data_IF_700093719513
#
_entry.id   IF_700093719513
#
_cell.length_a   1.000
_cell.length_b   1.000
_cell.length_c   1.000
_cell.angle_alpha   90.00
_cell.angle_beta   90.00
_cell.angle_gamma   90.00
#
_symmetry.space_group_name_H-M   'P 1'
#
loop_
_entity.id
_entity.type
_entity.pdbx_description
1 polymer ?
#
# COMPACT_ATOMS: atom_id res chain seq x y z
N UNK A 1 -11.25 -2.72 6.07
CA UNK A 1 -12.87 -2.91 6.38
C UNK A 1 -12.66 -4.57 6.93
N UNK A 2 -12.71 -5.59 7.60
CA UNK A 2 -12.65 -6.18 8.78
C UNK A 2 -11.82 -7.50 8.14
N UNK A 3 -10.95 -7.86 9.03
CA UNK A 3 -10.28 -9.10 9.19
C UNK A 3 -10.28 -9.33 10.44
N UNK A 4 -10.95 -9.40 11.23
CA UNK A 4 -11.28 -9.96 12.46
C UNK A 4 -10.44 -11.23 12.62
N UNK A 5 -9.54 -11.61 13.46
CA UNK A 5 -8.85 -12.80 13.50
C UNK A 5 -9.67 -13.63 14.60
N UNK A 6 -9.69 -14.41 14.51
CA UNK A 6 -10.09 -15.66 15.18
C UNK A 6 -8.89 -16.28 15.97
N UNK A 7 -9.11 -15.38 16.87
CA UNK A 7 -8.32 -16.03 18.10
C UNK A 7 -9.31 -16.70 18.88
N UNK A 8 -9.03 -18.27 18.78
CA UNK A 8 -9.66 -19.10 19.38
C UNK A 8 -9.25 -19.38 20.65
N UNK A 9 -9.78 -18.22 21.80
CA UNK A 9 -9.30 -18.48 23.42
C UNK A 9 -9.94 -19.95 23.94
N UNK A 10 -9.03 -20.90 23.69
CA UNK A 10 -9.46 -22.22 24.49
C UNK A 10 -9.27 -21.97 25.63
N UNK A 11 -10.72 -21.80 25.87
CA UNK A 11 -11.55 -21.29 27.76
C UNK A 11 -10.78 -23.01 28.01
N UNK A 12 -9.95 -23.22 28.87
CA UNK A 12 -9.78 -24.09 29.70
C UNK A 12 -10.89 -24.01 30.70
N UNK A 13 -11.66 -24.46 31.11
CA UNK A 13 -12.92 -24.95 31.87
C UNK A 13 -11.95 -25.38 33.01
N UNK A 14 -12.20 -25.43 34.13
CA UNK A 14 -11.27 -26.51 35.30
C UNK A 14 -12.67 -27.57 35.15
N UNK A 15 -12.35 -28.70 34.86
CA UNK A 15 -13.48 -29.75 34.86
C UNK A 15 -13.10 -30.46 36.33
N UNK A 16 -13.78 -30.15 37.17
CA UNK A 16 -14.51 -31.61 38.16
C UNK A 16 -14.15 -32.87 37.90
N UNK A 17 -12.91 -33.21 38.58
CA UNK A 17 -12.91 -34.87 38.32
C UNK A 17 -13.96 -35.73 37.60
N UNK A 18 -15.16 -35.41 37.78
CA UNK A 18 -16.26 -36.38 37.62
C UNK A 18 -16.66 -36.87 36.12
N UNK A 19 -16.35 -36.06 34.77
CA UNK A 19 -17.12 -36.51 33.26
C UNK A 19 -15.79 -36.98 32.75
N UNK A 20 -14.37 -36.70 33.08
CA UNK A 20 -13.61 -36.68 31.75
C UNK A 20 -13.38 -38.34 31.41
N UNK A 21 -13.88 -39.11 30.93
CA UNK A 21 -13.55 -40.22 30.88
C UNK A 21 -12.98 -40.78 28.99
N UNK A 22 -12.03 -41.16 28.65
CA UNK A 22 -11.63 -41.69 27.50
C UNK A 22 -10.34 -40.55 27.02
N UNK A 23 -10.33 -39.89 28.45
CA UNK A 23 -9.25 -38.49 27.92
C UNK A 23 -7.63 -38.90 28.57
N UNK A 24 -6.95 -38.11 28.12
CA UNK A 24 -5.01 -38.41 28.55
C UNK A 24 -5.31 -37.39 29.44
N UNK A 25 -4.76 -37.00 30.20
CA UNK A 25 -4.77 -35.98 31.66
C UNK A 25 -2.88 -35.56 31.70
N UNK A 26 -2.11 -34.90 32.35
CA UNK A 26 -0.87 -34.38 32.42
C UNK A 26 -1.49 -33.75 33.78
N UNK A 27 -0.39 -34.48 34.87
CA UNK A 27 -0.61 -34.52 36.06
C UNK A 27 1.19 -34.08 36.67
N UNK A 28 1.29 -32.93 37.31
CA UNK A 28 2.45 -32.84 38.33
C UNK A 28 3.40 -31.57 38.12
N UNK A 29 3.22 -30.78 36.80
CA UNK A 29 3.63 -29.52 36.50
C UNK A 29 2.51 -28.60 36.63
N UNK A 30 2.23 -27.93 37.49
CA UNK A 30 0.92 -27.06 37.98
C UNK A 30 1.31 -25.63 37.40
N UNK A 31 2.68 -24.89 37.22
CA UNK A 31 3.22 -24.26 36.20
C UNK A 31 2.80 -24.28 35.04
N UNK A 32 2.89 -24.96 34.41
CA UNK A 32 3.56 -25.00 32.74
C UNK A 32 2.18 -26.17 32.37
N UNK A 33 0.60 -25.06 31.87
CA UNK A 33 0.02 -26.12 31.09
C UNK A 33 0.57 -26.67 29.91
N UNK A 34 0.27 -28.04 29.51
CA UNK A 34 0.17 -28.66 28.63
C UNK A 34 -0.54 -28.23 26.77
N UNK A 35 0.32 -27.63 26.43
CA UNK A 35 0.31 -27.08 25.05
C UNK A 35 -0.31 -28.61 24.05
N UNK A 36 -1.50 -27.96 23.10
CA UNK A 36 -1.97 -28.82 22.66
C UNK A 36 -2.44 -28.41 21.35
N UNK A 37 -1.90 -29.62 20.14
CA UNK A 37 -2.02 -29.01 18.82
C UNK A 37 -3.15 -30.01 18.44
N UNK A 38 -4.07 -29.55 17.30
CA UNK A 38 -4.51 -30.49 16.75
C UNK A 38 -4.36 -30.48 14.75
N UNK A 39 -3.34 -31.97 15.10
CA UNK A 39 -2.86 -32.40 13.72
C UNK A 39 -3.97 -32.49 12.83
N UNK A 40 -2.82 -32.02 11.46
CA UNK A 40 -3.94 -32.92 10.41
C UNK A 40 -4.28 -34.61 10.62
N UNK A 41 -5.86 -34.51 10.00
CA UNK A 41 -6.00 -36.09 9.98
C UNK A 41 -5.29 -36.65 9.19
N UNK A 42 -4.42 -36.45 8.11
CA UNK A 42 -3.86 -37.47 7.50
C UNK A 42 -2.52 -37.65 8.45
N UNK A 43 -2.61 -37.29 9.32
CA UNK A 43 -0.88 -38.13 10.27
C UNK A 43 -1.41 -39.26 11.49
N UNK A 44 -3.04 -39.91 11.25
CA UNK A 44 -3.57 -40.50 11.93
C UNK A 44 -3.54 -40.17 13.80
N UNK A 45 -2.71 -39.22 14.28
CA UNK A 45 -3.07 -38.64 15.56
C UNK A 45 -4.13 -38.03 16.01
N UNK A 46 -4.52 -38.12 16.93
CA UNK A 46 -5.96 -37.69 17.67
C UNK A 46 -5.15 -36.08 18.12
N UNK A 47 -4.39 -35.84 18.87
CA UNK A 47 -3.71 -34.75 19.50
C UNK A 47 -1.76 -34.92 18.89
N UNK A 48 -1.32 -34.06 19.27
CA UNK A 48 0.20 -33.57 20.02
C UNK A 48 -0.04 -32.39 20.82
N UNK A 49 0.49 -33.02 21.97
CA UNK A 49 0.67 -32.60 23.58
C UNK A 49 2.27 -32.45 23.45
N UNK A 50 2.51 -30.61 23.37
CA UNK A 50 3.91 -30.04 23.85
C UNK A 50 4.11 -29.89 25.41
N UNK A 51 4.73 -30.68 26.07
CA UNK A 51 5.00 -30.30 27.27
C UNK A 51 6.48 -29.73 27.47
N UNK A 52 6.32 -28.69 28.70
CA UNK A 52 7.57 -27.82 28.88
C UNK A 52 8.73 -28.73 29.36
N UNK A 53 8.77 -29.74 29.98
CA UNK A 53 9.89 -31.07 30.64
C UNK A 53 8.73 -32.09 31.07
N UNK A 54 9.21 -33.47 30.22
CA UNK A 54 8.68 -34.95 30.73
C UNK A 54 9.10 -35.19 32.15
N UNK A 55 10.20 -34.55 32.58
CA UNK A 55 10.44 -35.15 34.17
C UNK A 55 9.81 -34.99 34.88
N UNK A 56 8.56 -33.53 34.39
CA UNK A 56 8.28 -32.67 35.64
C UNK A 56 6.74 -33.16 35.75
N UNK A 57 6.38 -34.32 34.66
CA UNK A 57 5.26 -34.87 34.28
C UNK A 57 4.60 -36.09 34.56
N UNK A 58 3.58 -36.80 35.07
CA UNK A 58 2.70 -38.26 34.56
C UNK A 58 1.82 -38.33 33.89
N UNK A 59 1.83 -39.02 33.02
CA UNK A 59 0.27 -39.24 32.00
C UNK A 59 -0.82 -39.90 32.60
N UNK A 60 -1.86 -39.61 32.46
CA UNK A 60 -3.24 -40.19 33.51
C UNK A 60 -3.99 -40.48 31.99
N UNK A 61 -4.88 -41.95 32.63
CA UNK A 61 -5.70 -41.94 31.65
C UNK A 61 -7.12 -42.28 32.24
N UNK A 62 -8.12 -42.16 32.06
CA UNK A 62 -9.23 -42.02 32.70
C UNK A 62 -10.55 -43.01 32.39
N UNK A 63 -10.35 -44.37 32.59
CA UNK A 63 -11.43 -45.48 31.82
C UNK A 63 -12.94 -45.25 32.15
N UNK A 64 -13.52 -45.53 31.32
CA UNK A 64 -15.38 -45.53 31.37
C UNK A 64 -15.47 -46.40 32.90
N UNK A 65 -15.12 -47.90 33.36
CA UNK A 65 -15.47 -48.38 34.55
C UNK A 65 -13.78 -48.85 35.31
N UNK A 66 -14.10 -49.11 36.20
CA UNK A 66 -13.07 -49.79 37.14
C UNK A 66 -12.50 -50.98 36.54
N UNK A 67 -13.12 -51.92 35.92
CA UNK A 67 -13.07 -53.41 35.41
C UNK A 67 -12.65 -53.31 33.96
N UNK A 68 -12.69 -51.82 33.45
CA UNK A 68 -12.49 -51.79 31.60
C UNK A 68 -10.88 -51.59 31.53
N UNK A 69 -10.66 -52.54 30.45
CA UNK A 69 -8.94 -53.12 30.65
C UNK A 69 -8.67 -52.22 29.59
N UNK A 70 -7.33 -51.06 30.14
CA UNK A 70 -6.67 -50.38 29.62
C UNK A 70 -5.24 -50.70 29.54
N UNK A 71 -4.78 -50.58 27.62
CA UNK A 71 -3.17 -50.85 27.88
C UNK A 71 -2.35 -49.74 27.26
N UNK A 72 -1.63 -49.78 27.52
CA UNK A 72 -0.64 -48.51 26.80
C UNK A 72 0.54 -48.96 25.84
N UNK A 73 0.63 -48.48 25.00
CA UNK A 73 1.95 -48.05 23.93
C UNK A 73 2.29 -47.29 23.80
N UNK A 74 4.06 -47.49 23.52
CA UNK A 74 4.64 -46.13 23.11
C UNK A 74 4.86 -46.42 21.70
N UNK A 75 5.44 -45.52 20.57
CA UNK A 75 5.97 -45.78 19.62
C UNK A 75 6.56 -44.77 18.99
N UNK A 76 8.05 -44.84 18.40
CA UNK A 76 8.85 -43.66 17.49
C UNK A 76 8.88 -43.72 16.25
N UNK A 77 9.65 -43.21 15.49
CA UNK A 77 9.76 -42.99 14.12
C UNK A 77 9.30 -43.83 13.43
N UNK A 78 9.02 -44.89 13.43
CA UNK A 78 8.84 -46.22 12.99
C UNK A 78 7.14 -46.57 13.00
N UNK A 79 6.39 -45.78 13.91
CA UNK A 79 5.28 -45.40 13.45
C UNK A 79 4.58 -46.12 14.39
N UNK A 80 2.91 -46.89 14.74
CA UNK A 80 2.74 -47.18 15.95
C UNK A 80 2.14 -48.44 15.04
N UNK A 81 2.69 -49.12 13.74
CA UNK A 81 2.75 -50.14 13.66
C UNK A 81 3.88 -51.31 14.68
N UNK A 82 4.85 -50.47 14.68
CA UNK A 82 5.85 -50.73 15.63
C UNK A 82 6.10 -50.53 17.42
N UNK A 83 4.59 -50.32 17.68
CA UNK A 83 4.47 -49.89 19.15
C UNK A 83 4.82 -51.22 19.80
N UNK A 84 5.04 -50.76 21.01
CA UNK A 84 5.53 -51.58 22.20
C UNK A 84 4.86 -51.62 23.59
N UNK A 85 4.05 -52.60 23.98
CA UNK A 85 3.26 -52.41 25.40
C UNK A 85 4.13 -52.02 26.50
N UNK A 86 3.96 -51.04 27.26
CA UNK A 86 4.49 -50.13 28.08
C UNK A 86 3.79 -50.96 29.45
N UNK A 87 5.02 -51.57 30.23
CA UNK A 87 4.89 -52.38 31.43
C UNK A 87 4.69 -51.32 32.46
N UNK A 88 3.96 -51.81 33.83
CA UNK A 88 3.71 -51.18 34.94
C UNK A 88 3.32 -50.10 34.98
N UNK A 89 2.47 -50.07 34.28
CA UNK A 89 1.12 -48.72 34.47
C UNK A 89 0.70 -49.06 35.81
N UNK A 90 0.90 -47.65 36.63
CA UNK A 90 -0.35 -47.90 37.71
C UNK A 90 -1.52 -47.54 37.85
N UNK A 91 -2.58 -48.00 38.65
CA UNK A 91 -3.85 -48.41 38.79
C UNK A 91 -4.74 -47.70 39.54
N UNK A 92 -5.79 -46.71 40.07
CA UNK A 92 -5.97 -46.62 41.07
C UNK A 92 -7.51 -46.72 40.71
N UNK A 93 -8.56 -47.36 41.08
CA UNK A 93 -9.85 -47.03 40.34
C UNK A 93 -9.93 -47.36 38.76
N UNK A 94 -10.29 -45.99 38.05
CA UNK A 94 -10.78 -45.99 37.02
C UNK A 94 -9.53 -45.29 36.26
N UNK A 95 -8.59 -45.23 36.72
CA UNK A 95 -6.99 -43.78 36.59
C UNK A 95 -5.92 -45.15 36.30
N UNK A 96 -5.34 -44.90 35.28
CA UNK A 96 -4.35 -45.31 34.84
C UNK A 96 -3.06 -44.26 34.87
N UNK A 97 -1.88 -44.85 35.61
CA UNK A 97 -0.85 -43.55 35.51
C UNK A 97 0.30 -44.23 34.80
N UNK A 98 0.56 -43.32 33.91
CA UNK A 98 2.18 -43.85 33.51
C UNK A 98 2.94 -42.73 33.99
N UNK A 99 3.94 -43.20 34.81
CA UNK A 99 4.52 -42.34 35.66
C UNK A 99 6.15 -41.79 35.10
N UNK A 100 6.63 -42.73 34.10
CA UNK A 100 7.87 -41.95 33.67
C UNK A 100 7.45 -41.59 31.86
N UNK A 101 7.22 -40.62 31.16
CA UNK A 101 7.23 -40.03 30.53
C UNK A 101 8.54 -39.65 29.56
N UNK A 102 8.34 -41.09 28.35
CA UNK A 102 9.57 -40.60 27.57
C UNK A 102 9.04 -39.75 26.63
N UNK A 103 10.55 -38.39 26.19
CA UNK A 103 10.54 -37.60 25.89
C UNK A 103 10.47 -37.48 23.96
N UNK A 104 9.54 -36.83 23.39
CA UNK A 104 9.58 -36.77 22.00
C UNK A 104 8.94 -38.58 21.44
N UNK A 105 8.30 -38.97 22.14
CA UNK A 105 7.39 -39.95 21.60
C UNK A 105 5.80 -40.52 21.25
N UNK A 106 5.79 -40.88 20.27
CA UNK A 106 4.04 -41.32 20.38
C UNK A 106 3.33 -42.35 21.57
N UNK A 107 2.40 -41.87 21.46
CA UNK A 107 0.96 -43.02 22.79
C UNK A 107 -0.12 -43.78 21.94
N UNK A 108 -0.13 -44.83 21.87
CA UNK A 108 -1.42 -45.44 21.88
C UNK A 108 -2.21 -45.86 23.18
N UNK A 109 -3.18 -45.48 23.43
CA UNK A 109 -4.11 -45.97 24.72
C UNK A 109 -5.30 -46.57 24.12
N UNK A 110 -5.18 -47.75 24.48
CA UNK A 110 -6.31 -48.92 24.02
C UNK A 110 -7.19 -49.15 25.17
N UNK A 111 -8.85 -48.89 25.38
CA UNK A 111 -9.65 -49.29 25.67
C UNK A 111 -10.37 -50.07 25.50
N UNK A 112 -10.95 -51.21 25.25
CA UNK A 112 -11.97 -52.60 25.00
C UNK A 112 -11.08 -52.26 22.63
N UNK A 113 -11.78 -51.83 22.40
CA UNK A 113 -11.80 -51.52 20.63
C UNK A 113 -11.57 -50.40 20.23
N UNK A 114 -11.81 -48.84 21.29
CA UNK A 114 -11.18 -47.64 20.95
C UNK A 114 -9.37 -47.47 21.30
N UNK A 115 -8.73 -46.76 20.25
CA UNK A 115 -7.56 -46.29 20.38
C UNK A 115 -7.49 -45.41 20.41
N UNK A 116 -6.87 -44.22 21.40
CA UNK A 116 -6.28 -42.85 21.29
C UNK A 116 -5.09 -43.06 20.93
N UNK A 117 -4.87 -41.87 19.59
CA UNK A 117 -2.88 -41.59 19.12
C UNK A 117 -2.74 -40.41 18.96
N UNK A 118 -1.34 -40.21 19.72
CA UNK A 118 -1.02 -39.00 20.49
C UNK A 118 0.80 -38.96 20.52
N UNK A 119 1.36 -37.67 19.99
CA UNK A 119 2.49 -37.83 20.13
C UNK A 119 2.54 -36.87 21.62
N UNK A 120 3.89 -37.00 22.13
CA UNK A 120 4.02 -36.23 23.29
C UNK A 120 5.85 -35.47 22.90
N UNK A 121 5.49 -34.05 23.08
CA UNK A 121 6.76 -33.53 22.88
C UNK A 121 7.55 -32.78 23.93
N UNK A 122 8.85 -33.22 24.17
CA UNK A 122 9.14 -32.27 25.36
C UNK A 122 10.37 -31.07 25.29
N UNK A 123 9.09 -30.15 25.33
CA UNK A 123 9.89 -28.77 25.09
C UNK A 123 11.25 -28.78 25.22
N UNK A 124 12.04 -28.98 26.50
CA UNK A 124 13.11 -28.69 27.38
C UNK A 124 14.18 -29.26 26.32
N UNK A 125 14.18 -30.28 24.94
CA UNK A 125 14.86 -29.71 24.52
C UNK A 125 14.88 -29.71 22.93
N UNK A 126 14.33 -29.03 22.97
CA UNK A 126 13.90 -27.77 21.76
C UNK A 126 14.15 -26.26 22.10
N UNK A 127 14.30 -25.78 23.42
CA UNK A 127 14.29 -24.77 23.73
C UNK A 127 14.89 -23.60 22.93
N UNK A 128 13.81 -22.62 22.41
CA UNK A 128 14.31 -21.54 21.86
C UNK A 128 15.70 -20.44 23.09
N UNK A 129 16.38 -20.24 22.14
CA UNK A 129 17.64 -19.34 22.70
C UNK A 129 18.12 -18.47 21.65
N UNK A 130 17.85 -16.80 22.26
CA UNK A 130 17.79 -15.90 21.13
C UNK A 130 19.08 -14.98 21.20
N UNK A 131 19.80 -14.24 21.42
CA UNK A 131 21.40 -14.07 21.61
C UNK A 131 21.04 -12.77 21.18
N UNK A 132 21.17 -12.16 19.76
CA UNK A 132 21.30 -11.03 19.04
C UNK A 132 20.68 -11.19 17.94
N UNK A 133 20.20 -10.09 17.22
CA UNK A 133 19.91 -9.77 15.88
C UNK A 133 21.10 -8.24 15.32
N UNK A 134 21.33 -8.90 14.19
CA UNK A 134 21.93 -7.89 13.92
C UNK A 134 21.60 -7.49 12.22
N UNK A 135 21.60 -6.25 11.52
CA UNK A 135 21.32 -6.19 10.32
C UNK A 135 22.95 -5.98 9.63
N UNK A 136 23.00 -6.98 8.51
CA UNK A 136 24.09 -7.02 7.77
C UNK A 136 24.17 -5.26 7.03
N UNK A 137 25.48 -4.60 7.13
CA UNK A 137 25.57 -3.65 6.48
C UNK A 137 25.91 -3.60 4.77
N UNK A 138 25.92 -4.77 4.21
CA UNK A 138 26.52 -4.42 3.01
C UNK A 138 25.84 -5.63 2.40
N UNK A 139 24.31 -4.66 1.96
CA UNK A 139 23.43 -5.69 0.97
C UNK A 139 22.75 -5.29 -0.40
N UNK A 140 22.43 -5.80 -0.89
CA UNK A 140 21.58 -4.76 -2.17
C UNK A 140 19.94 -4.15 -1.84
N UNK A 141 20.06 -3.38 -2.87
CA UNK A 141 19.16 -2.34 -2.49
C UNK A 141 17.81 -3.01 -2.52
N UNK A 142 17.26 -2.56 -1.42
CA UNK A 142 15.74 -3.26 -1.58
C UNK A 142 15.48 -4.38 -0.83
N UNK A 143 16.40 -4.76 -0.01
CA UNK A 143 16.74 -5.57 0.32
C UNK A 143 17.47 -5.95 1.99
N UNK A 144 17.02 -6.16 3.00
CA UNK A 144 17.51 -6.20 4.46
C UNK A 144 17.72 -7.80 4.70
N UNK A 145 18.53 -8.14 5.41
CA UNK A 145 19.55 -9.36 5.86
C UNK A 145 19.64 -9.25 6.96
N UNK A 146 18.92 -10.21 7.83
CA UNK A 146 19.40 -9.68 9.43
C UNK A 146 20.43 -11.34 9.85
N UNK A 147 21.31 -11.17 10.54
CA UNK A 147 22.10 -12.07 10.99
C UNK A 147 21.33 -12.74 12.63
N UNK A 148 21.31 -13.36 13.20
CA UNK A 148 20.58 -13.80 14.15
C UNK A 148 21.57 -14.87 14.74
N UNK A 149 22.10 -14.24 16.03
CA UNK A 149 22.69 -15.70 16.81
C UNK A 149 21.30 -16.16 18.04
N UNK A 150 21.89 -17.61 18.33
CA UNK A 150 20.66 -18.37 19.20
C UNK A 150 20.88 -19.88 18.10
N UNK A 151 19.64 -20.05 19.25
CA UNK A 151 19.22 -21.55 18.97
C UNK A 151 18.16 -21.87 19.24
N UNK A 152 17.72 -22.92 18.07
CA UNK A 152 16.43 -23.19 18.25
C UNK A 152 15.91 -24.24 17.04
N UNK A 153 16.18 -26.06 17.39
CA UNK A 153 16.20 -26.90 16.48
C UNK A 153 14.34 -26.60 16.34
N UNK A 154 14.20 -27.30 14.76
CA UNK A 154 13.00 -27.79 14.23
C UNK A 154 12.17 -28.58 15.72
N UNK A 155 10.98 -28.69 15.82
CA UNK A 155 9.72 -29.23 16.99
C UNK A 155 9.36 -30.13 15.70
N UNK A 156 10.20 -31.42 16.01
CA UNK A 156 9.97 -32.36 15.20
C UNK A 156 8.85 -34.06 15.77
N UNK A 157 7.66 -34.25 15.03
CA UNK A 157 7.02 -35.84 15.79
C UNK A 157 6.57 -36.24 14.76
N UNK A 158 6.18 -37.93 14.83
CA UNK A 158 5.93 -38.44 13.42
C UNK A 158 4.65 -39.16 13.74
N UNK A 159 4.24 -39.17 12.56
CA UNK A 159 2.24 -39.50 12.56
C UNK A 159 2.67 -41.11 12.44
N UNK A 160 1.33 -41.92 13.30
CA UNK A 160 1.44 -42.94 13.21
C UNK A 160 1.86 -44.29 12.22
N UNK A 161 2.01 -43.37 10.78
CA UNK A 161 2.74 -44.49 9.75
C UNK A 161 4.61 -43.81 9.79
N UNK A 162 4.97 -43.40 10.64
CA UNK A 162 6.17 -42.96 10.96
C UNK A 162 6.46 -41.91 9.44
N UNK A 163 5.73 -40.54 9.44
CA UNK A 163 6.05 -39.90 8.42
C UNK A 163 6.76 -38.76 9.47
N UNK A 164 7.31 -37.96 8.81
CA UNK A 164 8.13 -37.02 10.16
C UNK A 164 7.21 -35.55 9.14
N UNK A 165 6.81 -34.98 10.71
CA UNK A 165 6.02 -33.86 10.33
C UNK A 165 6.85 -32.40 11.58
N UNK A 166 6.73 -31.55 10.92
CA UNK A 166 7.57 -30.19 12.53
C UNK A 166 6.08 -29.31 12.59
N UNK A 167 6.29 -28.75 13.63
CA UNK A 167 5.65 -27.94 14.44
C UNK A 167 5.84 -26.83 14.04
N UNK A 168 5.25 -25.80 13.72
CA UNK A 168 5.40 -24.37 13.82
C UNK A 168 5.55 -23.60 15.04
N UNK A 169 6.59 -23.14 14.97
CA UNK A 169 7.69 -22.32 16.30
C UNK A 169 6.62 -20.75 16.31
N UNK A 170 5.54 -20.39 15.12
CA UNK A 170 5.08 -19.21 15.04
C UNK A 170 6.25 -17.90 15.57
N UNK A 171 7.75 -17.72 15.32
CA UNK A 171 8.40 -16.76 15.45
C UNK A 171 7.58 -15.32 14.92
N UNK A 172 8.07 -13.88 15.15
CA UNK A 172 7.91 -12.92 15.02
C UNK A 172 8.61 -12.16 14.82
N UNK A 173 8.76 -11.82 13.49
CA UNK A 173 9.69 -10.24 13.59
C UNK A 173 9.18 -9.11 12.88
N UNK A 174 9.59 -8.25 13.96
CA UNK A 174 8.41 -6.78 14.10
C UNK A 174 9.42 -5.46 13.70
N UNK A 175 9.39 -4.76 13.01
CA UNK A 175 9.57 -3.86 12.31
C UNK A 175 8.89 -2.98 12.10
N UNK A 176 9.14 -1.41 11.32
CA UNK A 176 8.73 -0.42 10.85
C UNK A 176 9.21 -0.04 9.91
N UNK A 177 8.38 0.45 8.92
CA UNK A 177 8.64 0.88 7.00
C UNK A 177 7.23 1.85 6.97
N UNK A 178 7.44 2.57 5.78
CA UNK A 178 6.44 3.40 5.03
C UNK A 178 5.43 2.84 4.17
N UNK A 179 4.47 3.47 4.19
CA UNK A 179 3.25 2.93 3.19
C UNK A 179 2.98 4.55 2.85
N UNK A 180 2.82 5.13 1.23
CA UNK A 180 2.33 6.32 0.96
C UNK A 180 0.76 6.32 1.59
N UNK A 181 1.26 7.65 1.88
CA UNK A 181 -0.88 7.89 1.75
C UNK A 181 -1.14 9.28 0.82
N UNK A 182 -1.67 8.43 -0.23
CA UNK A 182 -2.14 9.41 -1.36
C UNK A 182 -3.26 10.67 -0.91
N UNK A 183 -3.96 10.26 -0.18
CA UNK A 183 -4.43 11.30 0.68
C UNK A 183 -4.06 12.68 1.28
N UNK A 184 -2.54 12.03 2.01
CA UNK A 184 -1.84 13.60 2.72
C UNK A 184 -0.86 13.84 1.56
N UNK A 185 -0.78 13.12 0.82
CA UNK A 185 0.73 13.12 -0.55
C UNK A 185 1.67 12.93 0.76
N UNK A 186 2.47 12.06 1.48
CA UNK A 186 2.86 11.88 2.69
C UNK A 186 3.17 10.48 2.96
N UNK A 187 4.70 10.37 2.69
CA UNK A 187 5.16 8.54 3.59
C UNK A 187 4.80 8.33 5.31
N UNK A 188 3.62 7.73 5.77
CA UNK A 188 3.31 7.37 7.00
C UNK A 188 4.02 6.11 7.25
N UNK A 189 4.46 6.12 9.04
CA UNK A 189 5.34 5.05 9.20
C UNK A 189 3.90 3.77 9.35
N UNK A 190 4.61 2.74 9.40
CA UNK A 190 3.62 1.42 9.02
C UNK A 190 4.37 0.52 10.18
N UNK A 191 3.89 -0.41 11.05
CA UNK A 191 4.68 -1.90 11.94
C UNK A 191 4.44 -2.68 10.56
N UNK A 192 5.57 -3.71 10.56
CA UNK A 192 5.79 -4.89 9.62
C UNK A 192 5.94 -5.92 10.64
N UNK A 193 4.84 -7.08 10.27
CA UNK A 193 5.36 -8.14 10.92
C UNK A 193 5.40 -9.47 9.74
N UNK A 194 6.78 -10.29 10.11
CA UNK A 194 6.71 -10.86 9.47
C UNK A 194 6.79 -12.72 10.33
N UNK A 195 6.31 -13.72 9.75
CA UNK A 195 6.15 -14.88 10.45
C UNK A 195 7.39 -15.72 9.93
N UNK A 196 8.02 -16.41 10.94
CA UNK A 196 8.54 -17.73 10.32
C UNK A 196 8.25 -18.71 11.27
N UNK A 197 8.34 -19.71 10.62
CA UNK A 197 7.70 -21.44 10.77
C UNK A 197 9.16 -21.50 11.49
N UNK A 198 10.18 -21.15 12.18
CA UNK A 198 10.93 -21.94 13.08
C UNK A 198 12.28 -20.51 12.72
N UNK A 199 13.16 -21.06 13.97
CA UNK A 199 14.33 -20.40 14.09
C UNK A 199 15.33 -20.32 12.70
N UNK A 200 16.06 -19.22 12.36
CA UNK A 200 16.99 -19.27 11.34
C UNK A 200 18.61 -18.58 11.93
N UNK A 201 19.09 -18.35 11.19
CA UNK A 201 20.62 -17.73 11.89
C UNK A 201 20.63 -16.77 10.72
N UNK A 202 19.99 -16.79 9.51
CA UNK A 202 19.64 -15.65 8.14
C UNK A 202 18.63 -15.57 8.58
N UNK A 203 18.06 -14.57 7.94
CA UNK A 203 16.40 -14.06 7.71
C UNK A 203 16.90 -13.35 6.25
N UNK A 204 16.10 -13.14 5.33
CA UNK A 204 16.22 -12.45 4.40
C UNK A 204 14.90 -11.35 4.11
N UNK A 205 14.01 -10.52 4.03
CA UNK A 205 13.44 -9.58 4.06
C UNK A 205 13.32 -8.05 3.19
N UNK A 206 12.42 -7.76 2.33
CA UNK A 206 12.18 -6.77 1.98
C UNK A 206 12.72 -5.56 2.75
N UNK A 207 13.12 -4.74 1.64
CA UNK A 207 14.18 -3.87 3.26
C UNK A 207 13.21 -2.68 3.29
N UNK A 208 13.90 -1.92 4.63
CA UNK A 208 12.93 -1.01 5.57
C UNK A 208 12.84 0.45 4.85
N UNK A 209 11.90 0.91 3.94
CA UNK A 209 11.93 2.75 3.36
C UNK A 209 12.59 3.45 4.60
N UNK A 210 12.22 3.07 5.75
CA UNK A 210 12.86 4.40 7.24
C UNK A 210 13.86 3.16 8.14
N UNK A 211 14.40 4.18 9.12
CA UNK A 211 15.15 3.78 10.09
C UNK A 211 14.77 2.88 10.26
N UNK A 212 14.96 1.61 11.08
CA UNK A 212 14.13 0.91 12.32
C UNK A 212 15.05 0.01 12.61
N UNK A 213 14.26 -0.34 14.23
CA UNK A 213 15.01 -1.43 14.59
C UNK A 213 14.15 -2.85 14.21
N UNK A 214 14.93 -3.63 14.25
CA UNK A 214 14.11 -5.35 14.05
C UNK A 214 14.36 -5.90 15.11
N UNK A 215 12.98 -6.34 15.64
CA UNK A 215 12.49 -7.34 16.98
C UNK A 215 12.15 -8.62 16.42
N UNK A 216 13.07 -9.78 16.76
CA UNK A 216 12.32 -10.98 17.08
C UNK A 216 12.02 -11.66 18.01
N UNK A 217 11.05 -12.31 18.39
CA UNK A 217 10.35 -12.88 19.57
C UNK A 217 9.78 -13.99 19.14
N UNK A 218 9.71 -14.60 20.07
CA UNK A 218 8.40 -15.92 20.23
C UNK A 218 9.40 -16.96 21.50
N UNK A 219 9.01 -18.11 20.74
CA UNK A 219 7.83 -18.90 19.73
C UNK A 219 6.53 -18.99 20.73
N UNK A 220 5.53 -19.59 20.33
CA UNK A 220 4.39 -19.51 20.41
C UNK A 220 4.32 -20.24 21.83
N UNK A 221 5.23 -21.44 22.03
CA UNK A 221 5.68 -22.41 23.13
C UNK A 221 5.30 -21.11 24.32
N UNK A 222 7.10 -20.76 24.26
CA UNK A 222 7.38 -20.15 25.23
C UNK A 222 5.80 -18.81 25.75
N UNK A 223 5.40 -18.28 24.67
CA UNK A 223 4.72 -17.14 24.63
C UNK A 223 3.28 -17.79 25.77
N UNK A 224 3.58 -19.24 25.34
CA UNK A 224 1.97 -19.56 25.58
C UNK A 224 2.04 -20.24 27.66
N UNK A 225 3.45 -20.60 27.76
CA UNK A 225 4.03 -20.63 29.46
C UNK A 225 4.32 -18.93 30.26
N UNK A 226 3.67 -18.06 29.30
CA UNK A 226 3.99 -16.41 29.27
C UNK A 226 5.78 -16.37 29.66
N UNK A 227 6.51 -17.19 29.23
CA UNK A 227 7.76 -17.07 29.17
C UNK A 227 8.59 -16.65 27.63
N UNK A 228 8.39 -15.23 26.90
CA UNK A 228 8.56 -14.95 26.40
C UNK A 228 10.50 -14.60 26.00
N UNK A 229 11.44 -14.88 24.59
CA UNK A 229 12.05 -14.17 24.48
C UNK A 229 11.91 -13.57 23.33
N UNK A 230 12.54 -12.42 23.22
CA UNK A 230 13.02 -11.48 22.70
C UNK A 230 14.57 -10.68 22.07
N UNK A 231 15.08 -10.38 21.38
CA UNK A 231 15.95 -9.85 21.07
C UNK A 231 15.77 -8.97 19.93
N UNK A 232 16.56 -7.69 19.75
CA UNK A 232 16.40 -6.71 19.00
C UNK A 232 17.96 -5.89 18.65
N UNK A 233 17.54 -5.51 16.90
CA UNK A 233 18.81 -4.63 16.58
C UNK A 233 19.32 -3.58 17.38
N UNK A 234 20.47 -2.86 16.68
CA UNK A 234 20.76 -1.67 16.93
C UNK A 234 19.26 -0.51 15.95
N UNK A 235 19.91 0.95 15.92
CA UNK A 235 18.62 2.15 14.94
C UNK A 235 19.87 1.18 13.92
N UNK A 236 18.79 0.30 12.61
CA UNK A 236 19.34 -0.01 11.60
C UNK A 236 19.02 1.46 9.99
N UNK A 237 19.73 1.79 9.75
CA UNK A 237 19.43 2.93 8.41
C UNK A 237 18.37 1.99 7.36
N UNK A 238 17.62 3.13 7.00
CA UNK A 238 17.40 2.21 5.59
C UNK A 238 17.48 1.58 4.49
N UNK A 239 17.18 -0.07 3.99
CA UNK A 239 17.68 -0.35 3.67
C UNK A 239 16.99 -0.42 1.70
N UNK A 240 15.87 0.42 2.19
CA UNK A 240 15.35 0.76 0.42
C UNK A 240 15.00 1.84 0.11
N UNK A 241 14.45 2.16 -0.71
CA UNK A 241 14.46 3.14 -1.83
C UNK A 241 13.31 3.80 -2.32
N UNK A 242 12.44 4.57 -1.78
CA UNK A 242 10.99 4.51 -2.74
C UNK A 242 10.65 5.93 -3.21
N UNK A 243 10.09 6.23 -4.32
CA UNK A 243 9.29 7.80 -4.71
C UNK A 243 7.67 7.58 -4.98
N UNK A 244 7.36 8.32 -4.62
CA UNK A 244 5.63 8.99 -5.44
C UNK A 244 6.11 10.23 -5.55
N UNK A 245 4.50 10.57 -6.24
CA UNK A 245 4.77 11.96 -7.47
C UNK A 245 3.09 12.17 -7.26
N UNK A 246 2.94 13.08 -7.19
CA UNK A 246 2.26 14.28 -7.54
C UNK A 246 1.49 15.08 -8.87
N UNK A 247 1.35 14.98 -9.94
CA UNK A 247 1.38 15.81 -11.10
C UNK A 247 -0.28 16.41 -11.05
N UNK A 248 -0.03 17.48 -11.27
CA UNK A 248 -1.33 18.69 -11.43
C UNK A 248 -1.50 19.60 -12.61
N UNK A 249 -2.63 19.62 -13.40
CA UNK A 249 -2.42 20.89 -14.02
C UNK A 249 -3.05 22.38 -13.23
N UNK A 250 -2.19 23.41 -13.46
CA UNK A 250 -3.29 24.69 -12.49
C UNK A 250 -4.05 25.18 -13.64
N UNK A 251 -3.49 25.15 -14.78
CA UNK A 251 -4.24 25.95 -15.96
C UNK A 251 -5.90 25.56 -15.43
N UNK A 252 -6.54 26.88 -15.86
CA UNK A 252 -8.09 26.69 -15.53
C UNK A 252 -8.33 26.84 -17.08
N UNK A 253 -9.48 26.08 -17.51
CA UNK A 253 -10.02 26.14 -19.28
C UNK A 253 -10.52 27.19 -19.12
N UNK A 254 -10.99 27.82 -20.09
CA UNK A 254 -11.68 29.34 -20.89
C UNK A 254 -12.63 28.52 -21.30
N UNK A 255 -13.59 29.36 -21.51
CA UNK A 255 -15.11 28.64 -21.90
C UNK A 255 -15.03 28.64 -23.68
N UNK A 256 -14.06 29.69 -24.39
CA UNK A 256 -13.77 29.61 -25.32
C UNK A 256 -12.44 28.98 -25.99
N UNK A 257 -12.04 28.54 -24.92
CA UNK A 257 -10.73 27.54 -25.05
C UNK A 257 -10.87 25.92 -26.06
N UNK A 258 -10.25 25.94 -27.28
CA UNK A 258 -10.74 24.34 -28.25
C UNK A 258 -8.98 23.74 -27.64
N UNK A 259 -9.55 22.46 -27.59
CA UNK A 259 -8.29 21.50 -27.56
C UNK A 259 -7.87 21.03 -26.51
N UNK A 260 -8.20 21.74 -25.63
CA UNK A 260 -8.46 21.21 -23.44
C UNK A 260 -9.02 20.20 -23.71
N UNK A 261 -8.85 18.72 -24.14
CA UNK A 261 -9.52 17.39 -23.89
C UNK A 261 -10.15 17.32 -22.87
N UNK A 262 -11.27 16.78 -22.45
CA UNK A 262 -11.94 16.39 -21.50
C UNK A 262 -11.63 15.26 -20.69
N UNK A 263 -10.40 14.32 -21.46
CA UNK A 263 -9.42 13.53 -20.89
C UNK A 263 -9.07 14.42 -19.68
N UNK A 264 -9.41 13.63 -18.45
CA UNK A 264 -8.68 13.99 -16.82
C UNK A 264 -7.06 13.77 -16.71
N UNK A 265 -7.01 12.52 -17.85
CA UNK A 265 -5.54 11.85 -17.64
C UNK A 265 -4.19 12.68 -18.27
N UNK A 266 -4.56 13.45 -19.80
CA UNK A 266 -3.72 14.26 -20.26
C UNK A 266 -3.35 15.46 -19.54
N UNK A 267 -1.94 16.01 -19.50
CA UNK A 267 -1.63 17.02 -19.31
C UNK A 267 -0.69 17.64 -20.27
N UNK A 268 -1.06 19.03 -20.33
CA UNK A 268 -0.90 19.93 -21.08
C UNK A 268 -2.21 20.67 -22.02
N UNK A 269 -2.57 19.62 -23.02
CA UNK A 269 -3.29 20.41 -24.53
C UNK A 269 -3.30 21.87 -24.88
N UNK A 270 -3.66 22.82 -24.52
CA UNK A 270 -3.46 24.04 -25.41
C UNK A 270 -2.18 24.99 -24.27
N UNK A 271 -1.19 25.32 -25.52
CA UNK A 271 -0.68 26.95 -24.53
C UNK A 271 -1.13 27.95 -24.15
N UNK A 272 -0.97 28.78 -23.36
CA UNK A 272 0.06 28.19 -22.35
C UNK A 272 -0.26 27.44 -21.25
N UNK A 273 0.20 26.24 -20.49
CA UNK A 273 0.08 25.25 -19.35
C UNK A 273 1.03 25.25 -18.21
N UNK A 274 0.86 25.40 -17.37
CA UNK A 274 1.25 25.42 -16.35
C UNK A 274 0.90 23.94 -15.37
N UNK A 275 2.12 23.23 -15.51
CA UNK A 275 1.97 22.22 -14.79
C UNK A 275 2.81 21.96 -13.45
N UNK A 276 2.28 21.96 -11.88
CA UNK A 276 3.21 21.47 -10.76
C UNK A 276 3.21 19.80 -10.71
N UNK A 277 4.86 19.47 -10.49
CA UNK A 277 5.10 18.28 -10.56
C UNK A 277 5.68 18.19 -9.24
N UNK A 278 5.63 17.53 -7.94
CA UNK A 278 5.50 16.88 -6.68
C UNK A 278 5.99 15.87 -6.57
N UNK A 279 7.61 15.52 -6.10
CA UNK A 279 8.65 14.36 -6.09
C UNK A 279 8.82 14.22 -4.51
N UNK A 280 8.58 13.24 -3.96
CA UNK A 280 8.37 12.80 -2.27
C UNK A 280 9.19 11.39 -2.57
N UNK A 281 10.90 11.36 -1.78
CA UNK A 281 11.73 10.21 -1.80
C UNK A 281 11.34 9.93 -0.53
N UNK A 282 11.72 8.48 -0.28
CA UNK A 282 12.32 7.85 1.22
C UNK A 282 13.18 8.52 1.76
N UNK A 283 13.82 8.43 3.07
CA UNK A 283 14.42 9.01 3.56
C UNK A 283 16.07 8.40 3.41
N UNK A 284 16.65 7.35 2.53
CA UNK A 284 17.61 6.68 2.32
C UNK A 284 18.06 7.82 1.02
N UNK A 285 16.82 8.76 0.27
CA UNK A 285 17.66 8.92 -0.73
C UNK A 285 18.84 10.30 -0.42
N UNK A 286 19.50 9.99 -0.96
CA UNK A 286 20.91 11.22 -1.32
C UNK A 286 20.80 12.24 -2.03
N UNK A 287 20.25 12.14 -3.26
CA UNK A 287 19.96 13.07 -4.23
C UNK A 287 18.50 12.51 -5.12
N UNK A 288 17.79 13.37 -5.20
CA UNK A 288 16.81 13.35 -6.25
C UNK A 288 16.02 14.65 -6.81
N UNK A 289 15.09 14.33 -7.96
CA UNK A 289 15.59 15.28 -9.36
C UNK A 289 14.47 14.98 -10.28
N UNK A 290 13.73 15.94 -10.58
CA UNK A 290 13.16 16.35 -11.83
C UNK A 290 13.69 16.25 -13.17
N UNK A 291 13.50 14.76 -13.85
CA UNK A 291 14.36 14.81 -15.27
C UNK A 291 13.08 14.94 -16.39
N UNK A 292 13.57 15.86 -17.73
CA UNK A 292 13.03 15.99 -18.55
C UNK A 292 13.60 15.05 -20.29
N UNK A 293 12.49 14.69 -21.06
CA UNK A 293 13.19 13.86 -22.06
C UNK A 293 12.37 14.13 -22.93
N UNK A 294 12.41 14.51 -24.48
CA UNK A 294 11.50 14.26 -25.70
C UNK A 294 11.28 12.56 -26.04
N UNK A 295 11.90 11.91 -25.67
CA UNK A 295 11.52 10.24 -25.75
C UNK A 295 11.23 9.79 -24.77
N UNK A 296 10.48 8.91 -24.86
CA UNK A 296 9.78 8.09 -23.43
C UNK A 296 10.60 6.87 -22.71
N UNK A 297 11.96 6.61 -23.74
CA UNK A 297 12.89 5.78 -23.42
C UNK A 297 14.02 6.76 -21.97
N UNK A 298 13.98 7.99 -22.15
CA UNK A 298 14.86 8.69 -21.59
C UNK A 298 16.51 8.51 -21.71
N UNK A 299 16.81 7.79 -23.34
CA UNK A 299 17.88 7.84 -23.30
C UNK A 299 18.88 8.75 -23.62
N UNK A 300 18.14 9.96 -23.74
CA UNK A 300 18.84 11.16 -23.27
C UNK A 300 17.90 12.32 -22.69
N UNK A 301 18.62 12.82 -21.41
CA UNK A 301 18.14 13.59 -20.45
C UNK A 301 18.13 15.00 -20.90
N UNK A 302 17.64 15.81 -21.42
CA UNK A 302 17.61 17.61 -21.90
C UNK A 302 17.20 18.16 -20.59
N UNK A 303 16.62 18.16 -19.66
CA UNK A 303 16.76 18.85 -18.26
C UNK A 303 16.45 18.41 -17.37
N UNK A 304 17.08 18.97 -16.18
CA UNK A 304 17.45 17.94 -14.75
C UNK A 304 17.08 19.11 -13.79
N UNK A 305 16.35 18.70 -12.80
CA UNK A 305 15.66 19.89 -11.63
C UNK A 305 15.53 19.21 -10.67
N UNK A 306 16.73 19.50 -9.79
CA UNK A 306 17.41 19.11 -8.21
C UNK A 306 16.13 19.61 -7.35
N UNK A 307 15.34 20.10 -7.57
CA UNK A 307 13.84 20.83 -6.51
C UNK A 307 12.78 19.12 -6.91
N UNK A 308 12.29 19.41 -5.72
CA UNK A 308 11.08 18.41 -5.44
C UNK A 308 10.07 18.72 -5.60
N UNK A 309 9.68 20.07 -5.55
CA UNK A 309 8.42 20.36 -6.47
C UNK A 309 9.31 21.51 -7.18
N UNK A 310 8.15 21.51 -8.15
CA UNK A 310 8.24 21.80 -9.84
C UNK A 310 7.39 22.52 -9.92
N UNK A 311 6.88 23.75 -10.50
CA UNK A 311 6.00 24.59 -11.50
C UNK A 311 6.25 25.00 -12.77
N UNK A 312 6.43 23.73 -13.89
CA UNK A 312 6.51 24.51 -15.05
C UNK A 312 5.27 24.89 -16.19
N UNK A 313 5.50 25.98 -16.92
CA UNK A 313 4.69 26.63 -18.11
C UNK A 313 5.38 26.23 -19.21
N UNK A 314 4.60 25.40 -19.91
CA UNK A 314 4.73 24.98 -21.17
C UNK A 314 4.06 25.79 -22.48
N UNK A 315 5.00 26.45 -22.95
CA UNK A 315 4.72 27.45 -24.30
C UNK A 315 4.70 26.94 -25.52
N UNK A 316 5.45 25.83 -25.77
CA UNK A 316 5.96 25.39 -27.29
C UNK A 316 4.81 24.21 -27.38
N UNK A 317 4.31 24.08 -28.81
CA UNK A 317 4.11 22.64 -29.37
C UNK A 317 5.08 21.61 -29.27
N UNK A 318 4.32 20.53 -28.86
CA UNK A 318 5.66 19.42 -28.71
C UNK A 318 4.98 18.33 -27.49
N UNK A 319 5.65 17.04 -27.65
CA UNK A 319 5.28 16.36 -26.65
C UNK A 319 6.83 16.52 -25.63
N UNK A 320 6.61 16.18 -24.20
CA UNK A 320 8.19 16.18 -23.46
C UNK A 320 7.31 14.59 -22.36
N UNK A 321 8.53 14.79 -22.03
CA UNK A 321 8.25 13.04 -20.67
C UNK A 321 9.18 13.35 -19.96
N UNK A 322 9.01 13.14 -18.39
CA UNK A 322 9.03 13.33 -17.32
C UNK A 322 8.73 12.21 -15.75
N UNK A 323 10.07 12.27 -15.59
CA UNK A 323 10.14 11.21 -14.13
C UNK A 323 10.54 12.16 -13.34
N UNK A 324 10.26 11.87 -11.73
CA UNK A 324 11.26 11.77 -10.99
C UNK A 324 12.16 10.61 -10.23
N UNK A 325 13.08 10.79 -10.51
CA UNK A 325 14.49 9.86 -10.08
C UNK A 325 15.10 10.50 -8.74
N UNK A 326 15.30 9.30 -7.52
CA UNK A 326 16.26 9.44 -6.33
C UNK A 326 16.96 8.25 -6.27
N UNK A 327 18.13 8.69 -5.85
CA UNK A 327 19.46 7.94 -5.75
C UNK A 327 20.03 7.73 -4.32
N UNK A 328 19.91 7.02 -3.71
CA UNK A 328 20.97 6.53 -2.47
C UNK A 328 22.05 5.95 -2.76
N UNK A 329 23.42 6.66 -1.97
CA UNK A 329 25.11 6.64 -2.22
C UNK A 329 24.89 5.42 -1.47
N UNK A 330 24.01 5.29 0.07
CA UNK A 330 24.74 4.21 0.77
C UNK A 330 24.40 2.70 0.38
N UNK A 331 23.88 2.34 -0.91
CA UNK A 331 23.27 1.06 -1.17
C UNK A 331 23.39 1.33 -2.79
N UNK A 332 23.82 1.83 -3.21
CA UNK A 332 23.88 2.02 -4.91
C UNK A 332 22.34 2.09 -5.44
N UNK A 333 21.27 2.71 -4.91
CA UNK A 333 19.80 2.38 -5.35
C UNK A 333 19.76 3.51 -6.35
N UNK A 334 18.23 3.18 -6.81
CA UNK A 334 18.27 4.12 -7.76
C UNK A 334 16.39 3.38 -7.75
N UNK A 335 15.81 4.75 -7.53
CA UNK A 335 14.24 4.80 -7.86
C UNK A 335 13.55 5.44 -8.76
N UNK A 336 12.57 5.00 -9.91
CA UNK A 336 12.22 5.92 -10.49
C UNK A 336 10.17 6.18 -10.48
N UNK A 337 9.47 7.04 -10.57
CA UNK A 337 8.32 7.19 -10.93
C UNK A 337 7.56 6.65 -12.25
N UNK A 338 6.23 7.15 -11.94
CA UNK A 338 5.85 6.55 -14.02
C UNK A 338 6.11 8.23 -14.47
N UNK A 339 5.89 7.54 -15.83
CA UNK A 339 6.85 8.28 -17.12
C UNK A 339 5.48 9.16 -17.03
N UNK A 340 5.60 10.38 -16.80
CA UNK A 340 4.04 11.81 -17.21
C UNK A 340 4.16 11.81 -18.42
N UNK A 341 3.91 12.46 -19.27
CA UNK A 341 3.25 12.95 -20.39
C UNK A 341 3.10 13.86 -20.91
N UNK A 342 3.54 15.22 -21.34
CA UNK A 342 3.28 16.22 -21.39
C UNK A 342 3.11 16.86 -22.90
N UNK A 343 2.04 16.85 -23.87
CA UNK A 343 1.41 17.32 -25.23
C UNK A 343 0.85 18.36 -24.98
N UNK A 344 1.56 19.18 -26.04
CA UNK A 344 1.16 21.09 -25.99
C UNK A 344 0.49 20.55 -27.75
N UNK A 345 -0.90 21.12 -28.01
CA UNK A 345 -0.83 20.79 -29.15
C UNK A 345 -0.66 22.26 -30.40
N UNK A 346 -0.74 21.99 -31.28
CA UNK A 346 -0.30 23.96 -32.54
C UNK A 346 -2.01 24.51 -32.17
N UNK A 347 -1.45 25.36 -32.50
CA UNK A 347 -2.23 26.77 -32.42
C UNK A 347 -3.70 26.45 -33.07
N UNK A 348 -4.71 27.55 -32.59
CA UNK A 348 -5.86 27.75 -33.39
C UNK A 348 -6.49 29.25 -33.33
N UNK A 349 -6.94 29.76 -34.15
CA UNK A 349 -7.77 31.27 -33.80
C UNK A 349 -8.53 31.40 -34.57
N UNK A 350 -9.85 31.94 -34.38
CA UNK A 350 -11.01 31.97 -34.84
C UNK A 350 -11.92 32.65 -34.42
N UNK A 351 -12.61 33.68 -35.05
CA UNK A 351 -12.91 34.57 -34.92
C UNK A 351 -14.72 34.46 -35.46
N UNK A 352 -15.80 34.99 -34.52
CA UNK A 352 -17.54 34.89 -35.25
C UNK A 352 -17.70 36.44 -35.85
N UNK A 353 -18.40 36.06 -36.72
CA UNK A 353 -18.91 37.31 -37.28
C UNK A 353 -20.08 38.14 -36.50
N UNK A 354 -20.47 37.81 -35.65
CA UNK A 354 -21.63 38.40 -35.26
C UNK A 354 -21.74 37.81 -33.75
N UNK A 355 -22.58 38.68 -32.74
CA UNK A 355 -23.10 38.72 -31.25
C UNK A 355 -24.02 39.59 -31.63
N UNK A 356 -24.84 38.85 -30.29
CA UNK A 356 -26.09 39.42 -29.71
C UNK A 356 -26.05 40.08 -28.18
N UNK A 357 -25.96 40.96 -27.69
CA UNK A 357 -25.77 41.62 -26.81
C UNK A 357 -26.86 41.72 -26.11
N UNK A 358 -27.42 41.26 -24.78
CA UNK A 358 -28.56 41.36 -23.83
C UNK A 358 -30.03 41.02 -24.73
N UNK A 359 -30.01 39.81 -25.67
CA UNK A 359 -30.59 39.14 -26.49
C UNK A 359 -31.32 37.97 -25.67
N UNK A 360 -30.21 37.38 -25.19
CA UNK A 360 -31.04 35.65 -24.25
C UNK A 360 -29.55 35.62 -23.70
N UNK A 361 -30.16 36.00 -22.23
CA UNK A 361 -29.05 35.84 -21.30
C UNK A 361 -27.97 34.66 -21.33
N UNK A 362 -26.60 34.81 -21.49
CA UNK A 362 -25.90 34.06 -21.41
C UNK A 362 -25.59 32.99 -22.63
N UNK A 363 -26.24 33.73 -23.90
CA UNK A 363 -25.73 33.14 -24.92
C UNK A 363 -25.71 34.38 -26.09
N UNK A 364 -24.37 33.93 -26.32
CA UNK A 364 -23.63 35.22 -27.30
C UNK A 364 -23.61 36.61 -26.95
N UNK A 365 -23.48 36.54 -25.63
CA UNK A 365 -23.88 38.01 -25.06
C UNK A 365 -22.00 38.79 -24.89
N UNK A 366 -21.50 38.33 -25.34
CA UNK A 366 -19.52 38.65 -25.91
C UNK A 366 -19.79 38.21 -27.01
N UNK A 367 -18.56 39.26 -27.47
CA UNK A 367 -18.20 38.65 -29.06
C UNK A 367 -16.67 37.86 -28.48
N UNK A 368 -16.44 36.60 -28.32
CA UNK A 368 -15.12 35.96 -28.10
C UNK A 368 -14.88 35.45 -29.47
N UNK A 369 -13.11 35.47 -29.26
CA UNK A 369 -12.75 34.50 -30.00
C UNK A 369 -12.77 32.80 -29.49
N UNK A 370 -12.56 32.06 -30.47
CA UNK A 370 -12.42 30.76 -30.40
C UNK A 370 -11.09 30.44 -30.85
N UNK A 371 -9.87 29.29 -29.51
CA UNK A 371 -8.63 29.81 -29.52
C UNK A 371 -7.99 28.44 -28.83
N UNK A 372 -6.76 28.08 -29.41
CA UNK A 372 -6.33 26.70 -28.43
C UNK A 372 -5.02 27.47 -28.87
N UNK A 373 -3.74 27.11 -27.77
CA UNK A 373 -2.53 27.29 -27.79
C UNK A 373 -1.87 28.51 -28.42
N UNK A 374 -2.55 29.65 -27.95
CA UNK A 374 -2.29 31.00 -28.10
C UNK A 374 -1.10 31.60 -27.04
N UNK A 375 -0.29 31.92 -27.42
CA UNK A 375 1.35 32.22 -26.30
C UNK A 375 0.80 33.75 -26.08
N UNK A 376 0.71 34.58 -27.08
CA UNK A 376 -0.02 35.92 -27.13
C UNK A 376 -0.08 36.41 -28.22
N UNK A 377 -1.22 37.31 -27.63
CA UNK A 377 -2.63 37.78 -28.46
C UNK A 377 -2.60 39.63 -27.69
N UNK A 378 -3.29 39.86 -28.76
CA UNK A 378 -3.92 41.25 -28.87
C UNK A 378 -4.62 41.27 -29.88
N UNK A 379 -6.17 41.70 -29.33
CA UNK A 379 -7.11 42.05 -30.44
C UNK A 379 -7.99 43.68 -29.95
N UNK A 380 -7.99 44.49 -30.94
CA UNK A 380 -8.63 45.85 -30.85
C UNK A 380 -9.30 45.71 -31.93
N UNK A 381 -11.12 47.04 -31.34
CA UNK A 381 -12.18 46.69 -32.33
C UNK A 381 -12.36 48.01 -32.03
N UNK A 382 -12.78 48.17 -33.49
CA UNK A 382 -12.74 49.96 -33.94
C UNK A 382 -14.61 49.80 -34.41
N UNK A 383 -14.96 51.17 -34.05
CA UNK A 383 -16.26 51.74 -35.12
C UNK A 383 -15.69 51.96 -36.62
N UNK A 384 -16.81 52.05 -37.49
CA UNK A 384 -16.81 52.55 -39.04
C UNK A 384 -16.06 53.66 -38.85
N UNK A 385 -15.69 54.73 -37.88
CA UNK A 385 -14.24 55.77 -37.93
C UNK A 385 -13.74 55.73 -37.62
N UNK A 386 -13.35 54.12 -37.39
CA UNK A 386 -11.68 54.57 -36.91
C UNK A 386 -11.14 54.73 -35.47
N UNK A 387 -12.59 54.85 -34.91
CA UNK A 387 -12.37 54.99 -33.25
C UNK A 387 -12.07 53.71 -32.35
N UNK A 388 -11.06 53.56 -31.91
CA UNK A 388 -11.23 52.26 -31.25
C UNK A 388 -11.83 52.36 -29.53
N UNK A 389 -12.60 51.19 -29.91
CA UNK A 389 -13.34 50.85 -28.54
C UNK A 389 -13.51 50.20 -27.41
N UNK A 390 -12.36 49.00 -27.75
CA UNK A 390 -12.12 48.23 -26.87
C UNK A 390 -10.72 47.35 -27.34
N UNK A 391 -9.59 46.70 -26.18
CA UNK A 391 -8.86 46.30 -26.57
C UNK A 391 -9.00 44.96 -25.19
N UNK A 392 -8.58 43.58 -26.23
CA UNK A 392 -8.18 42.44 -25.97
C UNK A 392 -6.80 42.43 -25.55
N UNK A 393 -6.29 41.59 -24.67
CA UNK A 393 -5.14 41.16 -24.47
C UNK A 393 -4.98 39.80 -24.50
N UNK A 394 -5.48 39.50 -23.88
CA UNK A 394 -5.64 37.97 -23.53
C UNK A 394 -7.12 37.17 -24.35
N UNK A 395 -6.60 36.04 -25.06
CA UNK A 395 -7.58 35.67 -25.91
C UNK A 395 -9.03 34.51 -25.32
N UNK A 396 -8.91 34.42 -23.87
CA UNK A 396 -10.20 34.22 -23.11
C UNK A 396 -11.20 35.09 -22.91
N UNK A 397 -10.67 36.44 -23.04
CA UNK A 397 -11.30 37.87 -23.23
C UNK A 397 -12.56 37.62 -24.17
N UNK A 398 -13.88 38.88 -23.69
CA UNK A 398 -14.59 38.88 -24.87
C UNK A 398 -15.01 40.43 -24.73
N UNK A 399 -15.49 40.86 -25.69
CA UNK A 399 -15.89 41.93 -25.89
C UNK A 399 -17.66 42.21 -25.82
N UNK A 400 -18.23 42.79 -24.68
CA UNK A 400 -19.72 42.94 -24.23
C UNK A 400 -20.57 43.45 -25.07
N UNK A 401 -19.76 44.38 -26.10
CA UNK A 401 -20.58 45.78 -27.15
C UNK A 401 -20.63 47.21 -25.84
N UNK A 402 -19.92 47.29 -25.48
CA UNK A 402 -19.95 48.41 -24.55
C UNK A 402 -18.54 49.18 -25.15
N UNK A 403 -19.16 50.33 -25.53
CA UNK A 403 -17.71 51.55 -25.14
C UNK A 403 -17.85 52.63 -24.13
N UNK A 404 -17.38 52.94 -22.94
CA UNK A 404 -17.49 53.78 -21.86
C UNK A 404 -18.61 53.56 -21.15
N UNK A 405 -18.89 52.61 -20.92
CA UNK A 405 -20.02 51.90 -20.20
C UNK A 405 -21.53 51.72 -20.56
N UNK A 406 -21.32 52.51 -22.07
CA UNK A 406 -22.46 52.25 -22.55
C UNK A 406 -22.68 51.24 -23.91
N UNK A 407 -23.66 50.58 -24.04
CA UNK A 407 -24.15 49.56 -25.53
C UNK A 407 -23.81 50.29 -26.39
N UNK A 408 -22.98 50.12 -27.38
CA UNK A 408 -22.93 50.85 -28.84
C UNK A 408 -24.29 50.46 -29.37
N UNK A 409 -24.52 50.83 -30.76
CA UNK A 409 -25.43 50.59 -31.75
C UNK A 409 -25.53 49.51 -32.29
N UNK A 410 -26.54 48.76 -33.01
CA UNK A 410 -26.57 47.95 -33.84
C UNK A 410 -25.79 48.27 -35.40
N UNK A 411 -24.94 47.05 -35.33
CA UNK A 411 -24.48 47.94 -36.87
C UNK A 411 -22.80 47.00 -36.77
N UNK A 412 -21.93 47.17 -37.87
CA UNK A 412 -20.81 46.77 -37.94
C UNK A 412 -19.48 47.72 -37.48
N UNK A 413 -18.86 46.67 -36.93
CA UNK A 413 -17.57 46.67 -36.43
C UNK A 413 -16.30 45.99 -36.58
N UNK A 414 -15.37 46.37 -36.36
CA UNK A 414 -13.60 45.80 -37.15
C UNK A 414 -13.08 45.52 -36.17
N UNK A 415 -12.33 43.96 -36.80
CA UNK A 415 -11.59 44.00 -35.07
C UNK A 415 -9.71 43.92 -36.02
N UNK A 416 -8.75 44.03 -35.13
CA UNK A 416 -7.62 43.72 -35.37
C UNK A 416 -7.00 42.64 -34.52
N UNK A 417 -6.46 41.73 -34.96
CA UNK A 417 -5.67 41.20 -34.24
C UNK A 417 -4.07 40.34 -34.79
N UNK A 418 -3.44 40.64 -33.51
CA UNK A 418 -1.85 39.85 -33.94
C UNK A 418 -1.61 39.89 -32.45
N UNK A 419 -1.57 37.65 -32.78
CA UNK A 419 -1.02 36.64 -32.22
C UNK A 419 -0.31 35.87 -32.48
N UNK A 420 0.48 34.97 -32.05
CA UNK A 420 1.45 33.67 -31.96
C UNK A 420 1.05 32.84 -31.25
N UNK A 421 0.82 31.79 -32.03
CA UNK A 421 0.71 30.56 -31.51
C UNK A 421 2.02 29.51 -30.83
N UNK A 422 1.97 28.24 -30.40
CA UNK A 422 2.95 27.57 -29.53
C UNK A 422 3.75 27.16 -30.35
N UNK A 423 3.76 27.01 -31.58
CA UNK A 423 4.65 26.65 -33.15
C UNK A 423 5.59 27.70 -33.47
N UNK A 424 4.70 29.35 -32.45
CA UNK A 424 5.56 30.30 -33.77
C UNK A 424 5.17 30.90 -34.75
N UNK A 425 3.93 30.53 -34.80
CA UNK A 425 2.77 30.73 -36.06
C UNK A 425 2.19 32.46 -35.60
N UNK A 426 2.45 33.19 -36.60
CA UNK A 426 1.67 34.57 -36.61
C UNK A 426 0.59 34.76 -37.18
N UNK A 427 -0.11 35.12 -36.41
CA UNK A 427 -1.60 35.59 -36.48
C UNK A 427 -1.91 37.07 -37.13
N UNK A 428 -2.12 37.54 -38.27
CA UNK A 428 -2.91 39.22 -38.15
C UNK A 428 -4.13 39.22 -38.88
N UNK A 429 -5.02 38.63 -38.31
CA UNK A 429 -6.62 38.73 -38.36
C UNK A 429 -6.95 40.18 -38.82
N UNK A 430 -8.27 40.48 -39.31
CA UNK A 430 -8.90 41.70 -39.63
C UNK A 430 -10.28 41.26 -40.07
N UNK A 431 -11.10 41.69 -39.67
CA UNK A 431 -12.94 41.62 -40.05
C UNK A 431 -13.49 42.20 -39.39
N UNK A 432 -14.65 41.76 -40.07
CA UNK A 432 -16.14 42.92 -38.89
C UNK A 432 -16.86 42.00 -37.96
N UNK A 433 -17.70 42.45 -37.20
CA UNK A 433 -17.98 42.41 -36.32
C UNK A 433 -19.52 42.77 -36.56
N UNK A 434 -20.90 41.71 -36.83
CA UNK A 434 -22.18 42.29 -36.67
C UNK A 434 -22.89 42.56 -35.14
N UNK A 435 -23.28 43.19 -34.32
CA UNK A 435 -23.94 43.38 -33.64
C UNK A 435 -25.49 43.38 -33.79
N UNK A 436 -26.31 42.10 -33.33
CA UNK A 436 -27.55 42.19 -34.13
C UNK A 436 -28.57 42.03 -32.51
N UNK A 437 -29.97 42.08 -32.77
CA UNK A 437 -30.53 41.64 -31.86
C UNK A 437 -30.74 42.38 -30.55
N UNK A 438 -30.23 44.18 -30.76
CA UNK A 438 -30.51 44.71 -28.97
C UNK A 438 -31.78 44.93 -29.22
N UNK A 439 -32.39 44.87 -27.75
CA UNK A 439 -33.76 45.20 -27.67
C UNK A 439 -33.99 46.47 -27.49
N UNK A 440 -34.74 46.98 -28.19
CA UNK A 440 -35.30 48.43 -28.29
C UNK A 440 -35.85 48.69 -26.54
N UNK A 441 -35.16 49.34 -25.56
CA UNK A 441 -36.34 49.64 -24.81
C UNK A 441 -37.63 50.50 -24.85
N UNK A 442 -38.32 49.95 -24.85
CA UNK A 442 -39.92 50.10 -25.17
C UNK A 442 -40.24 51.36 -24.25
N UNK A 443 -39.71 52.85 -24.62
CA UNK A 443 -40.01 54.24 -24.58
C UNK A 443 -41.79 53.96 -23.78
N UNK A 444 -41.87 53.65 -22.42
CA UNK A 444 -42.93 54.20 -21.93
C UNK A 444 -43.64 55.42 -21.99
N UNK A 445 -44.43 55.91 -22.96
CA UNK A 445 -45.22 56.59 -22.64
C UNK A 445 -46.14 56.69 -21.79
N UNK A 446 -45.93 57.54 -20.50
CA UNK A 446 -46.74 57.55 -19.75
C UNK A 446 -47.73 58.35 -20.31
N UNK A 447 -48.95 57.80 -20.87
CA UNK A 447 -50.58 58.62 -20.90
C UNK A 447 -50.80 59.36 -20.16
N UNK A 448 -50.35 60.93 -19.18
CA UNK A 448 -51.54 61.39 -18.58
C UNK A 448 -52.72 61.56 -18.93
N UNK A 449 -53.90 60.76 -18.98
CA UNK A 449 -55.44 61.48 -18.82
C UNK A 449 -56.07 61.92 -17.60
N UNK A 450 -56.39 62.36 -17.15
CA UNK A 450 -57.43 62.79 -16.12
C UNK A 450 -58.02 62.52 -15.49
#
# INVERSE_FOLDING_TARGET
MKYLQNIMLATIASWSLGDAYGEVLFVGDEAHKVFVEEPSKTTGLNSVYVVYDTNMIKMQYVAADESAKVTWYKFGQMGGAYAEEIAGIGRDGKVTTLNEVVPNSGYIVEEGDKRSYFWVVDYSHYRLQLQSIELEDEGDCGTAVLNVDGSGDDIIYYTINGGLKKLDRALELTYESLEWSAENSSWQTVGQTEKLEGFKTRISLPGSLCSTVYTLSGDRFLTFWQESQSVSSGMSQASALAVETVVAQETEKADNMKGAGDDAERLGGSAPATILFSGYATEAASHCEWQMSRSADFENVEEQYAESELSKTFNEAGTTYWRFVANSDARDCVAESEIYTVSIGESSLQCPNAFSPGTTEGVNDEWKVSYSSIVKFRCWIFNSWGVQLCELTDPSQGWDGKYKGKVVNPGVYYYVIEAEGSEGKKYKLKGDINIVGLKKEAKTTSDKTE
#
